data_IF_537423426355
#
_entry.id   IF_537423426355
#
_cell.length_a   1.000
_cell.length_b   1.000
_cell.length_c   1.000
_cell.angle_alpha   90.00
_cell.angle_beta   90.00
_cell.angle_gamma   90.00
#
_symmetry.space_group_name_H-M   'P 1'
#
loop_
_entity.id
_entity.type
_entity.pdbx_description
1 polymer ?
#
# COMPACT_ATOMS: atom_id res chain seq x y z
N UNK A 1 -16.59 5.47 4.81
CA UNK A 1 -14.81 5.15 4.50
C UNK A 1 -15.00 5.75 3.27
N UNK A 2 -13.36 6.53 2.81
CA UNK A 2 -13.51 6.95 1.70
C UNK A 2 -12.06 6.01 1.25
N UNK A 3 -11.72 6.00 -0.19
CA UNK A 3 -10.92 5.29 -0.72
C UNK A 3 -9.93 6.78 -1.19
N UNK A 4 -8.54 6.42 -0.99
CA UNK A 4 -7.43 7.10 -1.35
C UNK A 4 -6.63 6.67 -2.64
N UNK A 5 -6.65 7.39 -3.91
CA UNK A 5 -6.38 6.41 -5.11
C UNK A 5 -5.78 7.21 -5.92
N UNK A 6 -4.44 6.95 -6.84
CA UNK A 6 -4.24 7.13 -8.22
C UNK A 6 -5.43 7.61 -8.77
N UNK A 7 -4.87 9.16 -9.53
CA UNK A 7 -6.02 9.68 -10.89
C UNK A 7 -5.40 8.74 -11.65
N UNK A 8 -4.43 7.80 -12.05
CA UNK A 8 -4.26 7.09 -12.96
C UNK A 8 -4.70 5.92 -13.22
N UNK A 9 -5.69 5.09 -11.89
CA UNK A 9 -7.13 3.87 -12.25
C UNK A 9 -7.74 4.22 -13.40
N UNK A 10 -7.70 3.93 -14.52
CA UNK A 10 -8.70 3.52 -15.41
C UNK A 10 -10.05 3.42 -14.66
N UNK A 11 -11.19 4.58 -15.82
CA UNK A 11 -12.36 4.85 -15.58
C UNK A 11 -13.20 3.56 -15.69
N UNK A 12 -12.57 2.30 -15.91
CA UNK A 12 -13.47 1.14 -16.41
C UNK A 12 -12.98 0.38 -14.50
N UNK A 13 -12.34 0.45 -13.99
CA UNK A 13 -11.79 -0.01 -12.66
C UNK A 13 -12.50 1.24 -11.90
N UNK A 14 -12.60 2.08 -11.63
CA UNK A 14 -13.39 3.02 -10.79
C UNK A 14 -14.81 2.52 -10.37
N UNK A 15 -15.22 2.30 -12.05
CA UNK A 15 -16.45 2.41 -12.30
C UNK A 15 -17.36 0.71 -11.42
N UNK A 16 -16.21 0.11 -11.59
CA UNK A 16 -16.12 -1.46 -10.64
C UNK A 16 -16.23 -1.33 -9.55
N UNK A 17 -14.89 -0.43 -9.06
CA UNK A 17 -15.42 -0.45 -7.35
C UNK A 17 -16.15 0.28 -6.59
N UNK A 18 -16.99 1.33 -7.85
CA UNK A 18 -18.03 1.40 -7.13
C UNK A 18 -19.27 0.72 -7.09
N UNK A 19 -19.48 -0.15 -8.25
CA UNK A 19 -20.29 -0.99 -8.16
C UNK A 19 -20.28 -2.17 -6.93
N UNK A 20 -18.78 -2.28 -6.70
CA UNK A 20 -18.60 -3.28 -5.32
C UNK A 20 -18.22 -2.81 -3.98
N UNK A 21 -18.39 -1.18 -4.45
CA UNK A 21 -18.27 -0.81 -2.94
C UNK A 21 -19.39 0.77 -3.06
N UNK A 22 -20.66 0.60 -3.22
CA UNK A 22 -22.13 2.00 -3.56
C UNK A 22 -21.19 3.06 -3.02
N UNK A 23 -21.56 3.37 -1.82
CA UNK A 23 -21.32 4.12 -1.05
C UNK A 23 -20.31 4.75 -0.53
N UNK A 24 -18.64 4.20 -0.97
CA UNK A 24 -17.03 4.27 -1.13
C UNK A 24 -17.05 5.85 -1.45
N UNK A 25 -16.42 6.51 -0.81
CA UNK A 25 -16.01 7.95 -1.02
C UNK A 25 -15.17 7.69 -2.12
N UNK A 26 -15.08 8.33 -2.77
CA UNK A 26 -13.11 8.84 -3.68
C UNK A 26 -12.15 9.94 -3.60
N UNK A 27 -11.39 9.68 -3.18
CA UNK A 27 -10.25 11.11 -3.22
C UNK A 27 -9.01 10.42 -3.90
N UNK A 28 -9.50 11.02 -5.29
CA UNK A 28 -7.87 10.97 -6.23
C UNK A 28 -7.12 11.63 -6.09
N UNK A 29 -5.60 11.03 -6.01
CA UNK A 29 -4.39 11.75 -5.73
C UNK A 29 -3.95 12.36 -7.27
N UNK A 30 -4.12 13.98 -7.19
CA UNK A 30 -3.16 13.65 -8.58
C UNK A 30 -1.83 13.89 -8.66
N UNK A 31 -0.96 13.69 -10.42
CA UNK A 31 0.37 13.79 -10.54
C UNK A 31 0.98 14.76 -9.85
N UNK A 32 2.00 14.21 -9.21
CA UNK A 32 3.35 14.87 -8.96
C UNK A 32 4.16 15.19 -9.95
N UNK A 33 4.81 16.49 -10.17
CA UNK A 33 5.75 16.27 -10.95
C UNK A 33 7.54 15.65 -10.01
N UNK A 34 7.69 15.57 -8.88
CA UNK A 34 8.41 15.24 -8.05
C UNK A 34 9.13 14.09 -9.09
N UNK A 35 8.49 12.76 -8.78
CA UNK A 35 9.00 11.38 -9.23
C UNK A 35 8.65 10.98 -10.39
N UNK A 36 9.11 10.32 -10.83
CA UNK A 36 9.07 9.50 -12.29
C UNK A 36 7.50 9.52 -12.39
N UNK A 37 6.98 9.25 -13.81
CA UNK A 37 5.53 8.93 -14.27
C UNK A 37 4.56 7.82 -13.70
N UNK A 38 5.29 6.72 -13.94
CA UNK A 38 4.44 5.78 -13.19
C UNK A 38 3.89 5.54 -11.88
N UNK A 39 4.71 6.31 -10.94
CA UNK A 39 4.29 6.40 -9.68
C UNK A 39 3.79 7.93 -9.04
N UNK A 40 3.76 8.94 -10.08
CA UNK A 40 3.43 10.20 -9.97
C UNK A 40 1.90 10.55 -9.03
N UNK A 41 1.63 9.26 -8.74
CA UNK A 41 0.18 9.63 -8.14
C UNK A 41 -0.34 8.18 -7.48
N UNK A 42 0.28 7.84 -6.77
CA UNK A 42 0.56 6.44 -6.38
C UNK A 42 0.74 7.38 -4.53
N UNK A 43 -0.75 6.53 -4.07
CA UNK A 43 -0.98 7.18 -2.46
C UNK A 43 0.40 7.07 -1.73
N UNK A 44 0.92 5.55 -1.86
CA UNK A 44 1.99 4.85 -1.10
C UNK A 44 3.37 5.52 -0.86
N UNK A 45 3.41 6.04 -2.25
CA UNK A 45 4.43 7.05 -2.26
C UNK A 45 4.55 8.34 -1.41
N UNK A 46 3.04 8.96 -1.43
CA UNK A 46 3.10 10.33 -0.90
C UNK A 46 2.44 9.97 0.69
N UNK A 47 2.03 8.88 1.35
CA UNK A 47 1.84 8.84 2.07
C UNK A 47 2.07 7.37 3.10
N UNK A 48 2.24 7.53 4.05
CA UNK A 48 2.55 6.46 4.88
C UNK A 48 1.38 6.01 6.04
N UNK A 49 0.25 4.96 5.96
CA UNK A 49 -0.17 4.58 7.24
C UNK A 49 0.15 3.94 8.63
N UNK A 50 -0.04 4.95 9.40
CA UNK A 50 0.83 4.54 10.84
C UNK A 50 -0.09 4.09 11.28
N UNK A 51 -1.31 4.23 11.39
CA UNK A 51 -2.92 3.59 12.24
C UNK A 51 -3.75 3.74 11.36
N UNK A 52 -5.12 3.37 11.95
CA UNK A 52 -6.70 3.35 10.97
C UNK A 52 -6.96 5.30 11.00
N UNK A 53 -6.27 6.00 12.11
CA UNK A 53 -6.55 7.32 12.27
C UNK A 53 -5.24 8.32 11.96
N UNK A 54 -4.19 7.64 11.55
CA UNK A 54 -2.60 8.74 11.86
C UNK A 54 -2.23 8.23 10.11
N UNK A 55 -2.06 9.47 9.50
CA UNK A 55 -1.32 8.92 8.54
C UNK A 55 -0.03 10.17 8.15
N UNK A 56 0.86 9.53 7.59
CA UNK A 56 2.31 10.92 7.53
C UNK A 56 1.81 11.25 6.36
N UNK A 57 2.15 12.49 5.71
CA UNK A 57 1.88 13.00 4.16
C UNK A 57 3.24 13.46 4.09
N UNK A 58 3.69 13.64 2.74
CA UNK A 58 4.13 14.31 1.80
C UNK A 58 4.26 15.72 1.35
N UNK A 59 5.38 16.66 2.03
CA UNK A 59 4.86 17.85 1.62
C UNK A 59 4.50 18.38 0.58
N UNK A 60 4.78 17.76 -0.80
CA UNK A 60 4.40 17.89 -2.01
C UNK A 60 2.63 17.74 -2.51
N UNK A 61 1.54 16.90 -1.25
CA UNK A 61 0.59 16.55 -1.28
C UNK A 61 -0.05 18.29 -1.81
N UNK A 62 -0.82 18.18 -2.76
CA UNK A 62 -1.69 19.31 -2.87
C UNK A 62 -2.80 19.64 -1.27
N UNK A 63 -3.04 21.07 -1.08
CA UNK A 63 -3.46 21.09 -0.04
C UNK A 63 -5.05 20.49 -0.29
N UNK A 64 -5.65 20.40 -0.83
CA UNK A 64 -7.01 20.34 -0.95
C UNK A 64 -6.97 18.44 -0.73
N UNK A 65 -6.00 18.19 -0.86
CA UNK A 65 -6.49 16.70 -0.29
C UNK A 65 -5.99 16.44 1.41
N UNK A 66 -4.71 16.97 1.86
CA UNK A 66 -4.76 17.43 3.24
C UNK A 66 -6.10 17.91 4.05
N UNK A 67 -6.73 18.63 3.28
CA UNK A 67 -7.83 19.43 3.82
C UNK A 67 -9.52 18.27 3.88
N UNK A 68 -8.88 17.52 2.69
CA UNK A 68 -10.27 16.23 2.27
C UNK A 68 -9.87 15.21 3.85
N UNK A 69 -8.94 14.99 3.81
CA UNK A 69 -7.85 13.87 4.71
C UNK A 69 -8.49 14.49 6.21
N UNK A 70 -8.60 15.53 6.74
CA UNK A 70 -8.45 16.37 7.75
C UNK A 70 -9.86 16.52 7.89
N UNK A 71 -10.74 16.33 7.17
CA UNK A 71 -12.13 16.84 7.36
C UNK A 71 -12.98 14.82 7.45
N UNK A 72 -12.15 13.72 6.79
CA UNK A 72 -12.36 11.99 7.05
C UNK A 72 -12.39 12.13 8.61
N UNK A 73 -11.76 13.11 9.21
CA UNK A 73 -11.47 12.50 10.90
C UNK A 73 -9.71 12.31 10.91
N UNK A 74 -8.91 12.02 10.18
CA UNK A 74 -7.63 11.76 10.21
C UNK A 74 -6.57 13.06 10.92
N UNK A 75 -5.45 12.10 11.92
CA UNK A 75 -4.84 12.67 12.42
C UNK A 75 -3.33 13.24 10.80
N UNK A 76 -3.15 14.11 10.54
CA UNK A 76 -2.28 14.21 9.90
C UNK A 76 -1.20 14.66 10.36
N UNK A 77 -0.06 13.73 10.28
CA UNK A 77 1.59 14.35 10.13
C UNK A 77 2.22 14.72 9.00
N UNK A 78 3.39 15.92 8.80
CA UNK A 78 4.08 15.90 7.79
C UNK A 78 5.39 15.50 7.47
N UNK A 79 5.48 14.78 6.61
CA UNK A 79 7.30 13.48 6.34
C UNK A 79 8.10 15.02 6.64
N UNK A 80 9.25 14.81 7.09
CA UNK A 80 10.00 15.64 7.10
C UNK A 80 10.87 15.78 5.51
N UNK A 81 10.99 14.81 4.49
CA UNK A 81 11.78 14.86 3.35
C UNK A 81 10.08 14.48 2.40
N UNK A 82 10.31 14.75 1.16
CA UNK A 82 9.44 14.84 0.15
C UNK A 82 10.08 13.82 -0.72
N UNK A 83 9.12 12.68 -1.39
CA UNK A 83 9.88 11.61 -2.78
C UNK A 83 9.98 13.02 -3.83
N UNK A 84 11.55 12.72 -4.10
CA UNK A 84 11.67 13.42 -5.01
C UNK A 84 12.81 12.43 -6.52
N UNK A 85 12.64 12.50 -7.45
CA UNK A 85 13.83 12.15 -8.02
C UNK A 85 13.22 10.76 -8.79
N UNK A 86 14.90 10.00 -8.54
CA UNK A 86 14.37 8.11 -8.47
C UNK A 86 14.70 7.51 -7.10
N UNK A 87 14.23 6.36 -7.90
CA UNK A 87 14.95 5.33 -6.58
C UNK A 87 16.33 5.41 -6.21
N UNK A 88 16.55 5.38 -5.40
CA UNK A 88 15.70 5.24 -3.62
C UNK A 88 15.03 5.90 -3.11
N UNK A 89 15.21 7.33 -3.70
CA UNK A 89 15.21 8.38 -2.82
C UNK A 89 13.16 8.81 -3.28
N UNK A 90 12.61 7.63 -3.85
CA UNK A 90 11.62 8.46 -4.00
C UNK A 90 10.88 7.24 -3.03
N UNK A 91 11.31 6.16 -2.02
CA UNK A 91 11.00 5.38 -1.53
C UNK A 91 10.45 5.40 0.20
N UNK A 92 10.99 6.91 0.26
CA UNK A 92 11.47 7.36 1.78
C UNK A 92 9.70 7.05 2.48
N UNK A 93 8.57 7.19 2.16
CA UNK A 93 7.17 6.90 2.98
C UNK A 93 6.64 5.25 2.44
N UNK A 94 7.21 4.95 1.73
CA UNK A 94 6.50 3.24 1.06
C UNK A 94 7.48 2.29 2.10
N UNK A 95 7.34 2.85 3.31
CA UNK A 95 7.26 1.91 4.25
C UNK A 95 6.10 0.77 4.50
N UNK A 96 5.85 -0.67 5.05
CA UNK A 96 4.82 -1.08 5.31
C UNK A 96 4.71 -1.45 6.68
N UNK A 97 3.76 -1.03 7.11
CA UNK A 97 3.23 -1.16 8.97
C UNK A 97 2.29 -2.58 9.13
N UNK A 98 2.49 -3.46 9.57
CA UNK A 98 1.73 -4.63 10.25
C UNK A 98 0.79 -3.93 11.31
N UNK A 99 0.87 -3.03 11.97
CA UNK A 99 0.73 -3.28 13.31
C UNK A 99 1.63 -3.59 14.48
N UNK A 100 2.57 -4.16 13.87
CA UNK A 100 3.71 -4.24 15.02
C UNK A 100 4.99 -4.14 14.51
N UNK A 101 5.22 -4.47 13.16
CA UNK A 101 6.57 -4.30 12.87
C UNK A 101 6.31 -3.03 11.54
N UNK A 102 7.51 -2.34 11.19
CA UNK A 102 7.66 -1.60 10.14
C UNK A 102 8.63 -2.14 9.15
N UNK A 103 8.40 -2.80 7.97
CA UNK A 103 9.62 -2.98 7.41
C UNK A 103 9.84 -2.06 6.35
N UNK A 104 11.52 -1.55 5.73
CA UNK A 104 11.61 -0.75 5.03
C UNK A 104 13.00 -0.43 4.70
N UNK A 105 13.18 -0.14 3.70
CA UNK A 105 15.13 0.35 3.94
C UNK A 105 15.30 1.67 5.05
N UNK A 106 15.76 1.20 6.14
CA UNK A 106 15.81 2.21 7.28
C UNK A 106 16.54 3.14 6.86
N UNK A 107 17.66 3.37 5.62
CA UNK A 107 18.45 3.88 5.78
C UNK A 107 17.81 5.37 4.43
N UNK A 108 16.68 5.02 3.77
CA UNK A 108 15.87 5.59 3.10
C UNK A 108 14.46 5.70 3.87
N UNK A 109 14.16 5.93 4.69
CA UNK A 109 12.97 6.08 6.00
C UNK A 109 12.70 6.99 6.05
N UNK A 110 11.88 7.87 6.17
CA UNK A 110 11.79 9.32 6.60
C UNK A 110 11.81 9.49 8.01
N UNK A 111 12.41 10.57 8.59
CA UNK A 111 12.60 10.17 10.17
C UNK A 111 11.04 10.85 11.00
N UNK A 112 10.09 11.04 10.38
CA UNK A 112 8.95 10.94 10.78
C UNK A 112 7.99 9.40 10.73
N UNK A 113 8.36 8.44 10.27
CA UNK A 113 8.09 7.39 10.14
C UNK A 113 8.87 6.60 11.68
N UNK A 114 10.16 6.93 11.95
CA UNK A 114 10.90 6.29 13.01
C UNK A 114 10.52 6.91 14.15
N UNK A 115 9.75 8.29 14.03
CA UNK A 115 9.46 8.81 15.38
C UNK A 115 7.88 8.18 15.62
N UNK A 116 7.16 8.14 14.60
CA UNK A 116 5.69 7.59 15.31
C UNK A 116 6.38 5.82 15.61
N UNK A 117 7.03 5.67 14.84
CA UNK A 117 7.19 3.76 15.07
C UNK A 117 7.35 3.53 16.40
N UNK A 118 8.60 4.82 16.88
CA UNK A 118 9.23 4.46 18.72
C UNK A 118 7.86 5.20 19.52
N UNK A 119 7.36 5.68 19.31
CA UNK A 119 5.71 6.19 20.12
C UNK A 119 4.79 5.81 20.24
N UNK A 120 5.29 4.49 19.36
CA UNK A 120 4.00 3.69 19.66
C UNK A 120 4.32 2.09 19.55
N UNK A 121 6.32 1.58 20.17
CA UNK A 121 6.57 0.85 20.14
C UNK A 121 6.09 -0.28 19.16
N UNK A 122 6.65 0.23 17.93
CA UNK A 122 6.94 -0.53 16.55
C UNK A 122 8.39 -0.92 16.32
N UNK A 123 8.41 -2.32 16.17
CA UNK A 123 9.88 -2.67 15.89
C UNK A 123 9.93 -2.21 14.03
N UNK A 124 11.23 -1.83 13.90
CA UNK A 124 11.86 -1.28 12.62
C UNK A 124 12.29 -2.30 12.31
N UNK A 125 12.26 -2.63 11.00
CA UNK A 125 12.87 -3.98 10.37
C UNK A 125 13.05 -3.90 9.15
N UNK A 126 14.73 -3.76 8.91
CA UNK A 126 15.64 -3.44 7.80
C UNK A 126 15.36 -4.32 6.78
N UNK A 127 15.07 -4.04 5.70
CA UNK A 127 14.97 -4.84 4.22
C UNK A 127 15.56 -4.08 3.24
N UNK A 128 16.73 -4.49 2.08
CA UNK A 128 17.29 -4.01 1.52
C UNK A 128 15.91 -3.44 0.22
N UNK A 129 14.37 -3.70 -0.18
CA UNK A 129 13.18 -3.61 -0.63
C UNK A 129 12.83 -2.07 -0.04
N UNK A 130 13.11 -0.87 -0.89
CA UNK A 130 12.74 0.52 -0.65
C UNK A 130 10.83 0.42 -1.21
N UNK A 131 10.61 -0.39 -2.28
CA UNK A 131 8.98 -0.11 -2.31
C UNK A 131 8.61 -1.39 -1.39
N UNK A 132 8.49 -1.20 0.29
CA UNK A 132 8.27 -2.14 0.90
C UNK A 132 6.77 -2.47 0.75
N UNK A 133 6.04 -1.21 1.01
CA UNK A 133 4.35 -0.90 0.69
C UNK A 133 4.21 -2.05 -0.69
N UNK A 134 4.70 -1.11 -1.61
CA UNK A 134 4.32 -1.38 -2.85
C UNK A 134 4.44 -3.43 -2.88
N UNK A 135 5.48 -4.18 -2.29
CA UNK A 135 5.79 -5.24 -2.13
C UNK A 135 4.89 -6.13 -1.08
N UNK A 136 4.07 -5.65 0.08
CA UNK A 136 3.43 -6.42 0.53
C UNK A 136 2.07 -6.32 0.93
N UNK A 137 1.38 -7.19 0.94
CA UNK A 137 -0.11 -6.63 2.01
C UNK A 137 -0.06 -7.56 3.02
N UNK A 138 0.03 -6.54 3.94
CA UNK A 138 -0.24 -6.63 5.33
C UNK A 138 -1.52 -6.69 6.08
N UNK A 139 -2.10 -7.69 6.05
CA UNK A 139 -3.13 -8.75 6.23
C UNK A 139 -3.77 -8.18 7.99
N UNK A 140 -3.01 -8.41 8.85
CA UNK A 140 -2.96 -8.41 10.17
C UNK A 140 -1.83 -8.36 10.42
N UNK A 141 -1.71 -7.90 12.21
CA UNK A 141 0.22 -7.87 12.84
C UNK A 141 0.73 -8.78 12.98
N UNK A 142 0.18 -10.21 12.29
CA UNK A 142 0.70 -11.23 12.20
C UNK A 142 1.02 -11.93 11.24
N UNK A 143 0.50 -11.64 10.35
CA UNK A 143 0.43 -12.49 8.94
C UNK A 143 0.99 -11.31 7.46
N UNK A 144 1.43 -11.44 6.98
CA UNK A 144 1.64 -11.32 5.27
C UNK A 144 1.40 -11.89 4.29
N UNK A 145 1.04 -11.00 2.96
CA UNK A 145 1.31 -11.48 1.45
C UNK A 145 2.74 -10.93 0.80
N UNK A 146 3.91 -11.52 0.67
CA UNK A 146 4.60 -10.65 0.00
C UNK A 146 5.11 -11.43 -1.90
N UNK A 147 5.68 -10.58 -2.72
CA UNK A 147 6.95 -11.36 -3.14
C UNK A 147 8.04 -11.26 -3.40
N UNK A 148 8.36 -10.40 -2.37
CA UNK A 148 9.95 -10.24 -2.20
C UNK A 148 10.41 -11.08 -1.20
N UNK A 149 11.15 -11.76 -1.51
CA UNK A 149 11.94 -12.66 -0.52
C UNK A 149 13.25 -12.23 0.85
N UNK A 150 13.45 -11.37 0.35
CA UNK A 150 13.95 -10.66 1.13
C UNK A 150 13.23 -10.19 2.64
N UNK A 151 12.06 -9.95 2.49
CA UNK A 151 10.81 -9.22 3.32
C UNK A 151 10.20 -10.31 3.76
N UNK A 152 10.28 -11.40 3.04
CA UNK A 152 9.77 -12.70 3.83
C UNK A 152 10.69 -13.54 4.30
N UNK A 153 11.53 -13.44 4.22
CA UNK A 153 12.88 -14.04 5.05
C UNK A 153 12.87 -13.59 6.52
N UNK A 154 12.78 -12.02 6.62
CA UNK A 154 12.85 -11.19 7.46
C UNK A 154 11.72 -11.51 8.56
N UNK A 155 10.61 -11.56 7.97
CA UNK A 155 9.19 -11.41 8.41
C UNK A 155 9.02 -12.76 9.16
N UNK A 156 9.47 -13.84 8.33
CA UNK A 156 9.53 -15.17 8.71
C UNK A 156 10.58 -15.43 10.16
N UNK A 157 11.81 -14.65 9.96
CA UNK A 157 12.14 -14.47 11.33
C UNK A 157 12.10 -13.86 12.46
N UNK A 158 11.22 -12.96 12.43
CA UNK A 158 10.25 -11.96 13.24
C UNK A 158 9.19 -13.07 13.90
N UNK A 159 8.85 -14.10 13.18
CA UNK A 159 7.62 -15.00 13.72
C UNK A 159 6.30 -14.51 13.15
N UNK A 160 6.70 -13.82 12.12
CA UNK A 160 5.62 -13.69 11.38
C UNK A 160 4.90 -15.08 10.57
N UNK A 161 3.43 -15.25 10.15
CA UNK A 161 2.71 -15.92 9.18
C UNK A 161 3.16 -15.21 7.42
N UNK A 162 3.74 -15.74 6.96
CA UNK A 162 4.10 -15.17 6.17
C UNK A 162 4.00 -16.46 4.62
N UNK A 163 3.25 -16.03 3.64
CA UNK A 163 3.27 -16.09 2.03
C UNK A 163 3.89 -15.92 1.69
N UNK A 164 4.81 -16.42 0.88
CA UNK A 164 5.85 -15.85 -0.58
C UNK A 164 5.44 -16.24 -1.65
N UNK A 165 4.92 -15.35 -2.09
CA UNK A 165 4.22 -15.51 -3.68
C UNK A 165 5.23 -15.26 -4.89
N UNK A 166 5.11 -15.80 -6.36
CA UNK A 166 5.76 -15.41 -7.68
C UNK A 166 5.18 -14.06 -7.48
N UNK A 167 5.97 -13.68 -9.10
CA UNK A 167 5.89 -12.19 -9.68
C UNK A 167 5.07 -12.77 -10.49
N UNK A 168 3.45 -11.78 -10.61
CA UNK A 168 2.51 -12.08 -11.33
C UNK A 168 2.89 -10.71 -12.24
N UNK A 169 2.06 -10.92 -13.57
CA UNK A 169 1.54 -10.03 -14.21
C UNK A 169 0.54 -9.07 -14.08
N UNK A 170 1.28 -8.07 -13.24
CA UNK A 170 0.18 -6.86 -12.75
C UNK A 170 1.32 -5.54 -13.16
N UNK A 171 -0.56 -5.27 -14.37
CA UNK A 171 -0.40 -3.36 -14.77
C UNK A 171 0.29 -2.60 -14.27
N UNK A 172 1.45 -2.08 -14.52
CA UNK A 172 1.94 -0.30 -13.92
C UNK A 172 2.42 0.17 -14.97
N UNK A 173 1.63 0.95 -15.54
CA UNK A 173 1.91 1.71 -17.29
C UNK A 173 3.31 2.26 -17.09
N UNK A 174 4.24 1.91 -17.89
CA UNK A 174 5.37 2.49 -17.34
C UNK A 174 6.44 1.73 -17.03
N UNK A 175 6.20 0.72 -16.44
CA UNK A 175 6.97 -0.11 -15.98
C UNK A 175 6.81 -1.64 -16.62
N UNK A 176 7.63 -2.57 -16.15
CA UNK A 176 8.03 -4.11 -16.51
C UNK A 176 6.87 -4.79 -16.44
N UNK A 177 6.58 -4.53 -14.52
CA UNK A 177 5.76 -5.31 -13.79
C UNK A 177 5.42 -4.03 -12.37
N UNK A 178 4.12 -4.44 -12.28
CA UNK A 178 3.99 -3.92 -10.90
C UNK A 178 3.53 -4.74 -9.37
N UNK A 179 3.68 -4.05 -8.83
CA UNK A 179 3.50 -5.49 -7.05
C UNK A 179 2.23 -6.24 -6.92
N UNK A 180 2.64 -6.57 -5.57
CA UNK A 180 1.04 -7.07 -5.22
C UNK A 180 0.35 -6.67 -3.86
N UNK A 181 0.91 -5.80 -3.10
CA UNK A 181 0.44 -4.43 -2.32
C UNK A 181 0.26 -3.51 -2.82
N UNK A 182 0.73 -2.92 -4.01
CA UNK A 182 0.77 -1.81 -5.06
C UNK A 182 -0.80 -1.77 -5.72
N UNK A 183 -1.61 -3.50 -5.94
CA UNK A 183 -2.50 -3.42 -6.57
C UNK A 183 -3.76 -3.77 -5.47
N UNK A 184 -2.90 -3.59 -4.51
CA UNK A 184 -4.52 -4.11 -3.53
C UNK A 184 -4.55 -3.25 -2.00
N UNK A 185 -5.07 -3.28 -1.10
CA UNK A 185 -5.29 -2.52 0.01
C UNK A 185 -6.26 -3.25 1.34
N UNK A 186 -6.46 -2.88 2.10
CA UNK A 186 -6.98 -3.50 3.02
C UNK A 186 -8.18 -2.18 3.82
N UNK A 187 -9.46 -2.83 3.91
CA UNK A 187 -11.04 -2.35 4.37
C UNK A 187 -10.80 -2.34 5.88
N UNK A 188 -11.65 -1.26 6.23
CA UNK A 188 -11.65 -1.53 7.76
C UNK A 188 -12.17 -2.46 8.40
N UNK A 189 -12.76 -3.63 8.17
CA UNK A 189 -13.15 -4.72 8.51
C UNK A 189 -12.14 -5.76 8.44
N UNK A 190 -10.92 -5.39 7.61
CA UNK A 190 -9.83 -6.44 7.46
C UNK A 190 -10.15 -7.38 6.38
N UNK A 191 -11.07 -6.62 5.49
CA UNK A 191 -11.16 -7.25 4.25
C UNK A 191 -10.37 -6.98 3.30
N UNK A 192 -9.39 -8.04 2.58
CA UNK A 192 -8.65 -7.71 1.32
C UNK A 192 -9.23 -6.95 -0.01
N UNK A 193 -9.19 -6.22 -0.32
CA UNK A 193 -9.53 -5.66 -1.74
C UNK A 193 -8.23 -5.81 -2.63
N UNK A 194 -8.23 -6.19 -3.93
CA UNK A 194 -7.53 -6.73 -4.97
C UNK A 194 -8.23 -5.64 -6.27
N UNK A 195 -7.39 -4.99 -6.79
CA UNK A 195 -7.54 -4.23 -7.74
C UNK A 195 -7.28 -4.65 -9.22
N UNK A 196 -8.57 -5.27 -9.99
CA UNK A 196 -8.29 -6.77 -10.43
C UNK A 196 -8.83 -7.97 -10.25
N UNK A 197 -8.34 -8.89 -10.99
CA UNK A 197 -9.00 -10.10 -10.93
C UNK A 197 -7.57 -10.97 -10.66
N UNK A 198 -8.17 -10.76 -9.20
CA UNK A 198 -7.06 -11.98 -8.36
C UNK A 198 -6.63 -13.05 -9.03
N UNK A 199 -7.67 -14.37 -9.43
CA UNK A 199 -7.89 -15.28 -9.44
C UNK A 199 -6.54 -15.60 -11.12
N UNK A 200 -6.37 -14.57 -11.74
CA UNK A 200 -5.54 -14.90 -12.57
C UNK A 200 -4.07 -14.95 -12.33
N UNK A 201 -3.61 -15.26 -10.87
CA UNK A 201 -2.32 -14.79 -9.93
C UNK A 201 -1.79 -15.87 -10.63
N UNK A 202 -1.04 -16.88 -10.81
CA UNK A 202 -0.33 -18.08 -10.49
C UNK A 202 -0.61 -18.72 -9.40
N UNK A 203 -0.21 -18.13 -8.42
CA UNK A 203 -0.19 -18.18 -6.65
C UNK A 203 -2.20 -18.19 -6.35
N UNK A 204 -2.70 -18.23 -6.76
CA UNK A 204 -4.18 -17.32 -6.48
C UNK A 204 -4.78 -18.45 -5.72
N UNK A 205 -4.70 -19.98 -5.32
CA UNK A 205 -5.52 -20.57 -4.42
C UNK A 205 -4.39 -20.71 -3.45
N UNK A 206 -3.37 -20.37 -2.72
CA UNK A 206 -2.09 -20.52 -1.90
C UNK A 206 -2.97 -18.89 -1.06
N UNK A 207 -3.45 -17.85 -1.87
CA UNK A 207 -3.38 -16.53 -1.60
C UNK A 207 -4.58 -16.89 -0.71
N UNK A 208 -5.87 -17.58 -1.61
CA UNK A 208 -7.12 -17.47 -1.21
C UNK A 208 -7.11 -18.10 0.15
N UNK A 209 -6.07 -19.40 0.15
CA UNK A 209 -6.50 -20.47 1.71
C UNK A 209 -5.73 -19.46 2.90
N UNK A 210 -4.53 -18.87 2.45
CA UNK A 210 -4.12 -17.85 3.23
C UNK A 210 -4.25 -17.17 4.09
N UNK A 211 -5.19 -15.98 3.33
CA UNK A 211 -6.29 -15.16 3.52
C UNK A 211 -7.46 -16.06 4.41
N UNK A 212 -8.23 -16.74 3.83
CA UNK A 212 -9.18 -17.59 5.07
C UNK A 212 -8.72 -18.17 6.08
N UNK A 213 -7.16 -18.71 6.39
CA UNK A 213 -6.43 -19.44 6.97
C UNK A 213 -6.04 -18.17 8.31
N UNK A 214 -6.20 -16.79 8.05
CA UNK A 214 -6.03 -15.83 8.57
C UNK A 214 -7.45 -15.19 9.68
N UNK A 215 -8.60 -15.94 8.88
CA UNK A 215 -9.77 -15.14 9.17
C UNK A 215 -10.19 -14.09 8.77
N UNK A 216 -9.79 -13.97 7.45
CA UNK A 216 -10.26 -12.65 6.49
C UNK A 216 -11.03 -13.29 5.09
N UNK A 217 -11.68 -12.03 4.82
CA UNK A 217 -12.01 -12.15 3.26
C UNK A 217 -11.55 -11.68 2.31
N UNK A 218 -11.99 -11.50 1.59
CA UNK A 218 -11.31 -10.86 0.26
C UNK A 218 -12.31 -10.35 -0.93
N UNK A 219 -12.23 -9.29 -1.39
CA UNK A 219 -12.91 -8.46 -2.71
C UNK A 219 -12.31 -8.33 -4.06
N UNK A 220 -12.58 -8.31 -5.11
CA UNK A 220 -11.70 -7.98 -6.35
C UNK A 220 -12.55 -7.74 -7.53
N UNK A 221 -11.40 -7.43 -8.37
CA UNK A 221 -12.68 -7.11 -9.51
C UNK A 221 -12.46 -7.58 -10.91
N UNK A 222 -13.60 -8.54 -10.89
CA UNK A 222 -13.45 -9.34 -11.82
C UNK A 222 -12.88 -9.01 -13.55
N UNK A 223 -12.53 -10.22 -14.16
CA UNK A 223 -12.41 -9.62 -15.56
C UNK A 223 -11.81 -8.49 -16.19
N UNK A 224 -10.72 -8.18 -15.12
CA UNK A 224 -9.85 -6.90 -15.27
C UNK A 224 -8.09 -7.71 -14.52
N UNK A 225 -7.05 -7.22 -15.59
CA UNK A 225 -5.72 -7.21 -14.64
C UNK A 225 -5.83 -6.72 -13.69
N UNK A 226 -4.81 -7.52 -12.66
CA UNK A 226 -4.23 -6.89 -11.75
C UNK A 226 -3.59 -5.52 -11.95
N UNK A 227 -3.95 -4.02 -11.40
CA UNK A 227 -3.87 -3.35 -12.01
C UNK A 227 -2.96 -2.44 -10.65
N UNK A 228 -1.68 -2.05 -10.29
CA UNK A 228 -0.65 -1.17 -9.64
C UNK A 228 -1.22 -0.43 -10.12
N UNK A 229 -1.97 0.79 -8.16
CA UNK A 229 -2.07 2.02 -8.36
C UNK A 229 -1.52 2.57 -7.59
N UNK A 230 -0.57 2.16 -6.59
CA UNK A 230 0.29 2.52 -5.34
C UNK A 230 -0.76 2.57 -4.02
N UNK A 231 -0.87 1.24 -4.09
CA UNK A 231 -1.74 0.71 -2.77
C UNK A 231 -3.45 1.37 -2.71
N UNK A 232 -4.28 0.86 -2.07
CA UNK A 232 -5.32 1.44 -1.99
C UNK A 232 -5.53 1.69 -0.08
N UNK A 233 -5.71 2.94 -0.58
CA UNK A 233 -5.57 3.45 1.17
C UNK A 233 -7.48 3.46 1.56
N UNK A 234 -7.90 3.12 2.14
CA UNK A 234 -9.19 2.66 2.60
C UNK A 234 -9.21 3.68 4.19
N UNK A 235 -9.94 4.58 3.44
CA UNK A 235 -10.05 5.95 5.13
C UNK A 235 -10.62 5.84 5.89
#
# INVERSE_FOLDING_TARGET
>A
MYLLHSVKIPKTYLKKIKEAIPRLGLIALQNSDQVYDSIASHPDIFFFEVDKKTIIYADTVHRKIINKLSRVGLSLIKAQKRPSGSYPETSLLNAVNTGTYVFHNVEHTDESIKIEAQKRNLKLIHVNQGYSRCSVIPLNNNSIITSDAGIAGKATREGLKVLLVSEAEILLPGERNGFIGGCSGIMHDGTVFFLGDITIHPNFKEIDLFIKNCGLGYRYIRSLALFDAGSLLFL
#
